data_IF_958813329935
#
_entry.id   IF_958813329935
#
_cell.length_a   1.000
_cell.length_b   1.000
_cell.length_c   1.000
_cell.angle_alpha   90.00
_cell.angle_beta   90.00
_cell.angle_gamma   90.00
#
_symmetry.space_group_name_H-M   'P 1'
#
loop_
_entity.id
_entity.type
_entity.pdbx_description
1 polymer ?
#
# COMPACT_ATOMS: atom_id res chain seq x y z
N UNK A 1 -4.06 6.30 1.39
CA UNK A 1 -3.12 6.80 2.10
C UNK A 1 -2.02 5.59 1.59
N UNK A 2 -0.60 5.84 1.38
CA UNK A 2 0.59 4.48 1.74
C UNK A 2 0.99 4.88 2.76
N UNK A 3 1.49 3.87 3.04
CA UNK A 3 2.39 3.57 4.54
C UNK A 3 3.69 2.72 3.99
N UNK A 4 4.53 2.71 4.59
CA UNK A 4 6.01 2.35 4.10
C UNK A 4 6.67 1.45 5.62
N UNK A 5 7.30 0.54 5.55
CA UNK A 5 7.80 0.23 6.58
C UNK A 5 9.36 -0.68 5.95
N UNK A 6 10.42 0.22 6.53
CA UNK A 6 11.79 -0.50 5.78
C UNK A 6 12.62 -0.81 7.44
N UNK A 7 13.26 -2.02 7.32
CA UNK A 7 13.86 -2.97 7.80
C UNK A 7 15.10 -3.27 7.39
N UNK A 8 16.18 -3.31 8.54
CA UNK A 8 17.20 -4.46 8.10
C UNK A 8 17.35 -5.34 8.24
N UNK A 9 17.62 -6.81 7.18
CA UNK A 9 17.13 -7.65 6.86
C UNK A 9 17.56 -8.57 8.24
N UNK A 10 19.08 -7.93 9.08
CA UNK A 10 19.09 -8.41 9.96
C UNK A 10 18.44 -8.33 11.49
N UNK A 11 17.29 -7.22 11.25
CA UNK A 11 16.10 -7.13 12.60
C UNK A 11 15.56 -8.10 13.21
N UNK A 12 15.72 -8.52 14.48
CA UNK A 12 14.98 -9.50 14.60
C UNK A 12 13.50 -9.19 14.78
N UNK A 13 12.63 -8.83 14.70
CA UNK A 13 11.15 -8.24 14.20
C UNK A 13 10.98 -8.70 12.52
N UNK A 14 12.05 -8.82 11.66
CA UNK A 14 11.81 -9.35 10.30
C UNK A 14 11.29 -11.29 10.34
N UNK A 15 10.54 -11.30 10.49
CA UNK A 15 10.10 -13.11 9.99
C UNK A 15 11.31 -13.56 9.12
N UNK A 16 11.13 -14.89 9.08
CA UNK A 16 12.24 -15.70 8.57
C UNK A 16 11.71 -16.32 7.03
N UNK A 17 10.17 -16.19 7.27
CA UNK A 17 9.66 -17.14 5.97
C UNK A 17 8.69 -15.81 5.52
N UNK A 18 8.72 -15.63 3.66
CA UNK A 18 8.33 -14.31 3.40
C UNK A 18 6.86 -14.38 3.40
N UNK A 19 5.67 -15.23 3.51
CA UNK A 19 4.29 -15.07 3.59
C UNK A 19 4.10 -14.61 5.00
N UNK A 20 4.78 -14.56 6.12
CA UNK A 20 4.34 -14.25 7.38
C UNK A 20 4.37 -12.89 7.46
N UNK A 21 5.16 -11.95 6.68
CA UNK A 21 5.37 -10.71 6.91
C UNK A 21 4.15 -10.05 6.38
N UNK A 22 3.47 -10.38 5.56
CA UNK A 22 1.99 -9.66 5.19
C UNK A 22 1.09 -9.66 6.16
N UNK A 23 0.68 -11.18 7.15
CA UNK A 23 0.31 -11.33 8.66
C UNK A 23 0.51 -10.50 9.67
N UNK A 24 2.00 -10.27 9.64
CA UNK A 24 2.58 -9.42 10.72
C UNK A 24 2.54 -8.11 10.72
N UNK A 25 2.92 -7.30 9.51
CA UNK A 25 3.19 -6.15 9.11
C UNK A 25 1.82 -5.18 8.68
N UNK A 26 1.05 -5.89 8.40
CA UNK A 26 -0.21 -5.22 7.53
C UNK A 26 -2.00 -5.78 8.58
N UNK A 27 -1.19 -5.86 9.74
CA UNK A 27 -1.96 -5.96 11.04
C UNK A 27 -2.19 -4.18 11.53
N UNK A 28 -1.16 -3.51 11.49
CA UNK A 28 -2.07 -1.98 11.83
C UNK A 28 -2.99 -1.53 10.62
N UNK A 29 -3.19 -2.07 9.54
CA UNK A 29 -4.07 -1.45 8.54
C UNK A 29 -5.30 -2.16 8.80
N UNK A 30 -4.81 -3.15 8.83
CA UNK A 30 -5.96 -4.24 8.82
C UNK A 30 -6.71 -3.68 10.58
N UNK A 31 -6.79 -3.55 11.22
CA UNK A 31 -7.35 -2.57 12.89
C UNK A 31 -7.43 -1.14 12.39
N UNK A 32 -6.78 -0.53 11.72
CA UNK A 32 -7.42 0.49 11.04
C UNK A 32 -9.31 0.65 9.96
N UNK A 33 -9.09 -0.70 9.22
CA UNK A 33 -10.44 -0.94 8.92
C UNK A 33 -11.63 -1.83 9.58
N UNK A 34 -11.18 -2.19 10.83
CA UNK A 34 -11.89 -3.17 11.83
C UNK A 34 -12.06 -1.81 12.71
N UNK A 35 -11.80 -0.87 13.07
CA UNK A 35 -12.29 0.64 14.29
C UNK A 35 -13.00 1.22 13.13
N UNK A 36 -13.10 1.17 11.55
CA UNK A 36 -14.29 1.73 11.34
C UNK A 36 -15.50 1.10 10.93
N UNK A 37 -15.13 -0.01 11.72
CA UNK A 37 -15.97 -1.52 11.22
C UNK A 37 -16.39 -1.91 9.79
N UNK A 38 -15.55 -2.69 9.30
CA UNK A 38 -15.40 -2.86 8.14
C UNK A 38 -14.70 -3.80 8.43
N UNK A 39 -15.45 -5.22 8.43
CA UNK A 39 -15.08 -6.74 8.71
C UNK A 39 -13.59 -7.10 7.68
N UNK A 40 -12.76 -6.36 7.69
CA UNK A 40 -11.66 -6.64 7.12
C UNK A 40 -10.73 -7.93 7.14
N UNK A 41 -9.99 -8.66 6.28
CA UNK A 41 -9.33 -9.59 6.18
C UNK A 41 -8.24 -9.82 5.28
N UNK A 42 -7.14 -10.31 5.99
CA UNK A 42 -5.84 -10.08 4.74
C UNK A 42 -6.43 -11.62 3.53
N UNK A 43 -6.27 -11.29 2.68
CA UNK A 43 -6.35 -12.41 1.65
C UNK A 43 -4.97 -13.10 1.02
N UNK A 44 -4.70 -13.92 0.81
CA UNK A 44 -3.00 -14.47 0.38
C UNK A 44 -3.41 -13.23 -1.49
N UNK A 45 -1.98 -13.41 -2.07
CA UNK A 45 -0.73 -12.84 -0.85
C UNK A 45 -0.47 -11.85 0.03
N UNK A 46 -0.93 -10.87 -0.43
CA UNK A 46 -0.98 -9.52 -0.19
C UNK A 46 -2.20 -7.94 -0.14
N UNK A 47 -3.41 -9.06 -0.20
CA UNK A 47 -4.25 -8.11 -0.10
C UNK A 47 -5.27 -8.15 1.70
N UNK A 48 -5.86 -7.03 1.32
CA UNK A 48 -7.16 -7.05 2.59
C UNK A 48 -8.28 -6.36 1.77
N UNK A 49 -9.31 -7.39 1.64
CA UNK A 49 -10.29 -7.48 1.60
C UNK A 49 -11.26 -7.58 2.79
N UNK A 50 -12.75 -7.00 2.53
CA UNK A 50 -13.76 -7.58 2.78
C UNK A 50 -15.39 -7.54 2.21
N UNK A 51 -16.12 -8.56 2.48
CA UNK A 51 -17.14 -8.96 1.53
C UNK A 51 -17.04 -8.99 0.15
N UNK A 52 -15.96 -9.47 0.34
CA UNK A 52 -15.06 -10.15 -1.50
C UNK A 52 -14.71 -9.24 -2.06
N UNK A 53 -14.70 -8.08 -1.72
CA UNK A 53 -14.00 -6.68 -1.84
C UNK A 53 -12.06 -6.84 -1.71
N UNK A 54 -11.69 -5.54 -2.51
CA UNK A 54 -10.48 -5.57 -2.37
C UNK A 54 -10.21 -4.01 -1.51
N UNK A 55 -9.93 -3.89 -0.25
CA UNK A 55 -9.32 -2.49 -0.07
C UNK A 55 -7.87 -2.08 -0.05
N UNK A 56 -7.18 -2.74 -0.11
CA UNK A 56 -5.74 -2.46 0.25
C UNK A 56 -4.74 -3.62 -0.73
N UNK A 57 -3.95 -3.29 -1.52
CA UNK A 57 -3.06 -3.80 -2.18
C UNK A 57 -1.70 -3.85 -1.72
N UNK A 58 -0.80 -4.71 -1.12
CA UNK A 58 0.33 -4.07 -0.62
C UNK A 58 1.60 -5.30 -1.12
N UNK A 59 3.12 -4.61 -0.82
CA UNK A 59 4.50 -5.63 -1.65
C UNK A 59 5.59 -5.20 -1.18
N UNK A 60 6.17 -6.39 -1.44
CA UNK A 60 7.13 -6.19 -0.22
C UNK A 60 8.42 -6.42 -1.00
N UNK A 61 9.90 -6.03 -0.76
CA UNK A 61 11.12 -6.21 -1.73
C UNK A 61 12.18 -6.43 -1.14
N UNK A 62 13.43 -6.70 -1.17
CA UNK A 62 14.56 -7.00 -0.33
C UNK A 62 15.17 -5.73 -1.10
N UNK A 63 16.03 -4.34 -0.40
CA UNK A 63 16.63 -3.58 -1.12
C UNK A 63 17.72 -3.34 -0.41
N UNK A 64 18.90 -3.89 -0.99
CA UNK A 64 20.15 -4.07 -0.10
C UNK A 64 20.38 -4.74 1.00
N UNK A 65 20.40 -4.39 2.07
CA UNK A 65 20.77 -5.09 3.29
C UNK A 65 19.17 -4.48 4.27
N UNK A 66 17.99 -3.92 3.34
CA UNK A 66 17.01 -3.92 3.83
C UNK A 66 15.94 -4.72 3.38
N UNK A 67 14.88 -5.02 3.77
CA UNK A 67 13.40 -4.66 3.25
C UNK A 67 12.26 -4.36 3.30
N UNK A 68 11.83 -3.76 2.78
CA UNK A 68 10.75 -2.90 2.52
C UNK A 68 9.13 -3.45 1.97
N UNK A 69 8.48 -3.19 3.24
CA UNK A 69 7.35 -3.21 3.03
C UNK A 69 6.10 -1.93 2.39
N UNK A 70 5.15 -1.83 1.75
CA UNK A 70 4.45 -0.77 1.28
C UNK A 70 2.76 -1.45 0.99
N UNK A 71 2.19 -0.74 2.09
CA UNK A 71 0.84 -0.96 2.04
C UNK A 71 0.24 0.37 1.70
N UNK A 72 -1.11 0.16 1.38
CA UNK A 72 -2.34 1.22 1.26
C UNK A 72 -3.17 1.24 1.97
N UNK A 73 -3.97 2.40 2.24
CA UNK A 73 -5.61 2.59 2.85
C UNK A 73 -6.19 3.10 1.47
N UNK A 74 -7.08 2.68 0.80
CA UNK A 74 -7.85 3.05 -0.56
C UNK A 74 -8.68 3.87 0.41
N UNK A 75 -8.26 5.62 0.03
CA UNK A 75 -9.32 6.14 0.75
C UNK A 75 -10.37 6.92 -1.01
N UNK A 76 -10.01 6.84 -1.73
CA UNK A 76 -10.70 7.16 -2.91
C UNK A 76 -9.94 6.37 -4.01
N UNK A 77 -10.19 6.77 -5.25
CA UNK A 77 -10.37 5.41 -6.61
C UNK A 77 -10.29 6.05 -7.76
N UNK A 78 -9.73 7.01 -8.85
CA UNK A 78 -10.31 7.46 -10.02
C UNK A 78 -10.44 5.84 -10.98
N UNK A 79 -11.61 5.59 -11.18
CA UNK A 79 -11.84 4.05 -11.88
C UNK A 79 -11.41 4.17 -12.95
N UNK A 80 -11.88 5.48 -13.85
CA UNK A 80 -11.91 6.16 -15.07
C UNK A 80 -10.53 6.24 -15.49
N UNK A 81 -9.54 7.01 -14.97
CA UNK A 81 -8.72 7.34 -14.77
C UNK A 81 -7.53 6.16 -15.08
N UNK A 82 -7.39 5.20 -13.91
CA UNK A 82 -7.22 4.30 -14.02
C UNK A 82 -7.34 2.58 -15.46
N UNK A 83 -8.84 3.03 -15.53
CA UNK A 83 -9.17 2.12 -17.32
C UNK A 83 -8.55 2.66 -17.73
N UNK A 84 -7.92 4.06 -18.10
CA UNK A 84 -7.22 4.84 -19.24
C UNK A 84 -5.62 5.21 -19.18
N UNK A 85 -5.65 4.32 -17.95
CA UNK A 85 -3.66 4.33 -17.82
C UNK A 85 -3.18 3.09 -18.55
N UNK A 86 -3.92 1.78 -18.68
CA UNK A 86 -3.28 0.44 -19.27
C UNK A 86 -3.77 0.42 -20.77
N UNK A 87 -2.86 -0.21 -21.36
CA UNK A 87 -2.81 -0.01 -22.46
C UNK A 87 -3.72 -1.72 -22.80
N UNK A 88 -4.77 -1.31 -23.68
CA UNK A 88 -5.44 -2.39 -23.89
C UNK A 88 -6.12 -2.82 -24.92
N UNK A 89 -6.41 -3.86 -25.67
CA UNK A 89 -6.59 -3.71 -27.18
C UNK A 89 -7.57 -3.02 -27.67
N UNK A 90 -8.64 -2.99 -27.02
CA UNK A 90 -9.99 -2.48 -27.56
C UNK A 90 -10.91 -1.25 -26.43
N UNK A 91 -11.68 -0.39 -26.76
CA UNK A 91 -12.45 0.27 -26.22
C UNK A 91 -13.21 -0.92 -25.54
N UNK A 92 -14.01 -1.30 -25.78
CA UNK A 92 -14.80 -2.91 -25.32
C UNK A 92 -14.06 -3.38 -24.04
N UNK A 93 -12.87 -3.59 -24.46
CA UNK A 93 -12.31 -4.06 -23.30
C UNK A 93 -11.55 -3.48 -22.23
N UNK A 94 -11.83 -1.90 -22.45
CA UNK A 94 -11.64 -0.41 -21.09
C UNK A 94 -12.55 -0.89 -20.94
N UNK A 95 -13.82 -0.63 -21.29
CA UNK A 95 -15.20 -0.81 -20.32
C UNK A 95 -15.19 -2.03 -19.24
N UNK A 96 -15.17 -3.30 -19.84
CA UNK A 96 -14.74 -4.48 -19.18
C UNK A 96 -14.07 -4.32 -18.15
N UNK A 97 -12.92 -3.47 -18.21
CA UNK A 97 -11.75 -3.49 -17.10
C UNK A 97 -12.43 -2.72 -16.18
N UNK A 98 -13.09 -1.18 -16.38
CA UNK A 98 -13.48 -0.84 -15.80
C UNK A 98 -15.09 -0.85 -15.07
N UNK A 99 -15.16 -2.18 -15.19
CA UNK A 99 -16.57 -2.84 -14.48
C UNK A 99 -16.19 -3.97 -13.65
N UNK A 100 -15.41 -4.27 -13.77
CA UNK A 100 -13.95 -5.37 -13.33
C UNK A 100 -13.80 -4.81 -12.09
N UNK A 101 -12.87 -3.39 -12.19
CA UNK A 101 -12.54 -2.79 -11.16
C UNK A 101 -13.29 -2.37 -10.45
N UNK A 102 -14.86 -1.83 -10.85
CA UNK A 102 -15.85 -1.14 -9.81
C UNK A 102 -16.48 -2.35 -9.10
N UNK A 103 -16.65 -3.84 -9.57
CA UNK A 103 -17.12 -4.95 -8.92
C UNK A 103 -15.71 -5.69 -8.07
N UNK A 104 -15.04 -5.30 -7.89
CA UNK A 104 -13.93 -5.70 -6.94
C UNK A 104 -13.03 -4.75 -6.40
N UNK A 105 -12.87 -3.87 -6.91
CA UNK A 105 -12.52 -2.94 -6.08
C UNK A 105 -13.41 -2.18 -5.10
N UNK A 106 -12.89 -1.32 -3.58
CA UNK A 106 -14.05 -0.32 -2.95
C UNK A 106 -13.04 0.12 -2.34
N UNK A 107 -13.34 1.61 -2.03
CA UNK A 107 -12.81 2.55 -1.15
C UNK A 107 -13.23 3.19 0.51
N UNK A 108 -12.34 3.86 0.90
CA UNK A 108 -13.29 4.28 1.64
C UNK A 108 -14.41 5.32 1.96
N UNK A 109 -14.35 5.88 0.79
CA UNK A 109 -15.18 6.72 0.16
C UNK A 109 -16.90 6.19 0.37
N UNK A 110 -16.84 4.91 -0.53
CA UNK A 110 -17.44 3.68 -0.96
C UNK A 110 -18.42 3.02 0.13
N UNK A 111 -17.66 3.13 1.49
CA UNK A 111 -18.15 2.50 2.49
C UNK A 111 -18.90 3.09 3.64
N UNK A 112 -17.94 4.33 3.98
CA UNK A 112 -18.72 5.19 4.81
C UNK A 112 -19.50 6.32 4.81
N UNK A 113 -20.33 6.97 5.39
CA UNK A 113 -21.41 7.73 5.20
C UNK A 113 -20.66 9.32 5.34
N UNK A 114 -19.40 9.22 5.88
CA UNK A 114 -18.69 10.44 6.43
C UNK A 114 -17.25 10.39 5.77
N UNK A 115 -16.53 11.06 5.11
CA UNK A 115 -14.87 10.36 4.53
C UNK A 115 -14.24 10.94 5.95
N UNK A 116 -13.30 9.82 5.88
CA UNK A 116 -12.48 9.24 6.98
C UNK A 116 -11.40 10.19 6.81
N UNK A 117 -11.40 11.04 8.33
CA UNK A 117 -10.01 12.43 8.14
C UNK A 117 -8.68 11.00 8.03
N UNK A 118 -7.61 12.20 7.11
CA UNK A 118 -6.27 11.57 7.06
C UNK A 118 -5.35 11.44 8.27
N UNK A 119 -5.57 12.52 9.35
CA UNK A 119 -4.95 12.43 10.48
C UNK A 119 -5.13 11.53 11.48
N UNK A 120 -6.39 10.83 11.35
CA UNK A 120 -7.24 10.31 12.65
C UNK A 120 -6.81 8.54 11.85
N UNK A 121 -6.60 8.55 10.63
CA UNK A 121 -6.22 7.11 10.28
C UNK A 121 -4.67 7.19 10.19
N UNK A 122 -4.31 8.38 10.08
CA UNK A 122 -2.41 8.31 10.11
C UNK A 122 -1.77 7.90 11.76
N UNK A 123 -2.50 8.35 12.20
CA UNK A 123 -2.80 8.06 14.05
C UNK A 123 -3.26 6.46 14.48
N UNK A 124 -4.04 6.26 13.72
CA UNK A 124 -4.53 4.47 13.90
C UNK A 124 -3.44 3.88 13.80
N UNK A 125 -2.91 3.87 12.29
CA UNK A 125 -1.62 3.22 12.08
C UNK A 125 -0.20 3.29 12.79
N UNK A 126 -0.22 5.11 13.34
CA UNK A 126 1.16 4.74 13.64
C UNK A 126 0.70 3.96 15.08
N UNK A 127 -0.50 4.11 16.10
CA UNK A 127 -0.43 3.48 17.13
C UNK A 127 -0.44 1.73 17.03
N UNK A 128 -0.69 1.82 15.82
CA UNK A 128 -0.67 0.26 15.54
C UNK A 128 0.50 -0.44 14.98
N UNK A 129 1.44 0.53 14.35
CA UNK A 129 3.08 0.45 13.95
C UNK A 129 3.87 0.07 16.08
N UNK A 130 3.26 1.16 16.66
CA UNK A 130 4.19 0.90 17.91
C UNK A 130 3.59 -0.17 18.63
N UNK A 131 2.55 -0.82 18.70
CA UNK A 131 2.44 -1.75 19.34
C UNK A 131 3.24 -3.14 18.43
N UNK A 132 3.46 -3.08 17.42
CA UNK A 132 4.03 -4.31 16.48
C UNK A 132 6.08 -3.84 16.80
N UNK A 133 6.33 -2.53 16.85
CA UNK A 133 7.84 -2.02 16.39
C UNK A 133 8.22 -1.79 17.84
N UNK A 134 7.44 -1.15 18.62
CA UNK A 134 7.51 -0.18 19.87
C UNK A 134 7.95 0.63 19.46
N UNK A 135 8.22 1.91 20.57
CA UNK A 135 8.32 3.07 20.69
C UNK A 135 8.92 3.61 19.32
N UNK A 136 8.27 4.49 18.49
CA UNK A 136 8.57 5.10 17.15
C UNK A 136 8.62 6.51 17.79
N UNK A 137 9.91 7.28 17.37
CA UNK A 137 10.10 8.49 17.28
C UNK A 137 9.85 9.30 15.54
N UNK A 138 9.15 10.10 15.67
CA UNK A 138 9.00 10.94 14.61
C UNK A 138 10.14 11.86 14.10
N UNK A 139 9.96 11.41 12.55
CA UNK A 139 11.47 12.40 12.31
C UNK A 139 11.58 12.56 10.76
N UNK A 140 11.97 13.83 10.77
CA UNK A 140 11.49 14.73 9.03
C UNK A 140 12.93 13.77 8.19
N UNK A 141 12.71 13.71 7.16
CA UNK A 141 14.11 13.41 6.12
C UNK A 141 15.00 14.81 5.82
N UNK A 142 15.95 14.00 6.85
CA UNK A 142 17.29 14.65 6.36
C UNK A 142 17.62 14.76 4.88
N UNK A 143 18.99 16.34 4.88
CA UNK A 143 19.48 16.51 3.77
C UNK A 143 19.65 15.36 2.69
N UNK A 144 20.56 14.22 3.39
CA UNK A 144 20.70 13.54 2.48
C UNK A 144 20.15 12.58 2.04
N UNK A 145 18.67 11.79 2.87
CA UNK A 145 17.90 11.25 2.43
C UNK A 145 16.73 11.96 1.19
N UNK A 146 17.20 12.95 1.25
CA UNK A 146 16.19 14.06 0.73
C UNK A 146 16.58 14.32 -1.23
N UNK A 147 18.34 14.42 -0.76
CA UNK A 147 19.17 14.24 -2.00
C UNK A 147 19.43 12.78 -2.76
N UNK A 148 19.27 11.88 -1.75
CA UNK A 148 19.22 10.42 -2.34
C UNK A 148 17.48 10.34 -3.28
N UNK A 149 16.63 10.75 -2.40
CA UNK A 149 15.38 10.22 -3.19
C UNK A 149 15.58 11.18 -4.37
N UNK A 150 15.60 12.65 -4.37
CA UNK A 150 16.11 13.18 -5.00
C UNK A 150 16.63 12.45 -6.62
N UNK A 151 18.14 12.10 -6.57
CA UNK A 151 18.73 11.41 -7.76
C UNK A 151 17.62 9.86 -8.02
N UNK A 152 17.46 9.09 -6.89
CA UNK A 152 17.00 8.11 -7.10
C UNK A 152 15.34 8.43 -7.72
N UNK A 153 14.73 9.29 -7.56
CA UNK A 153 13.39 9.61 -8.45
C UNK A 153 13.79 9.86 -9.87
N UNK A 154 15.17 10.59 -10.11
CA UNK A 154 15.63 11.24 -11.25
C UNK A 154 15.54 10.32 -12.38
N UNK A 155 16.31 9.13 -11.77
CA UNK A 155 16.42 7.81 -12.39
C UNK A 155 15.26 6.95 -12.49
N UNK A 156 14.58 6.55 -11.59
CA UNK A 156 13.58 5.94 -11.70
C UNK A 156 12.01 6.51 -12.55
N UNK A 157 12.10 7.58 -12.75
CA UNK A 157 11.40 8.54 -14.15
C UNK A 157 11.32 9.02 -14.89
N UNK A 158 12.88 8.21 -15.51
CA UNK A 158 14.04 8.73 -16.54
C UNK A 158 12.77 7.56 -17.67
N UNK A 159 13.00 7.98 -19.15
CA UNK A 159 12.35 7.28 -20.32
C UNK A 159 13.63 5.91 -20.17
N UNK A 160 15.00 5.89 -19.99
CA UNK A 160 15.50 4.62 -20.06
C UNK A 160 15.30 4.04 -18.82
N UNK A 161 14.96 4.12 -17.80
CA UNK A 161 14.40 3.24 -16.45
C UNK A 161 12.80 2.77 -17.14
N UNK A 162 11.65 3.73 -17.62
CA UNK A 162 10.58 3.14 -17.65
C UNK A 162 10.24 2.60 -18.79
N UNK A 163 10.98 2.88 -20.02
CA UNK A 163 10.88 2.11 -21.20
C UNK A 163 11.58 0.86 -21.35
N UNK A 164 12.06 0.20 -19.95
CA UNK A 164 12.76 -1.19 -19.69
C UNK A 164 11.73 -2.26 -20.11
N UNK A 165 11.76 -3.17 -20.89
CA UNK A 165 11.28 -4.46 -20.81
C UNK A 165 10.79 -4.86 -19.40
N UNK A 166 9.44 -4.85 -19.31
CA UNK A 166 9.01 -6.07 -18.15
C UNK A 166 9.88 -7.32 -18.27
N UNK A 167 10.33 -7.82 -16.81
CA UNK A 167 10.67 -9.16 -16.43
C UNK A 167 9.31 -9.76 -16.80
#
# INVERSE_FOLDING_TARGET
>A
MFFQLVLRQDNPLVPLRRQLFYEKFLQPALSAYRDLGIAAALKAPADITAGGKKYSGNGSGDIGPCVAYVGNILLDFDFVTMSRALKVPNETYRQHLYRIMRANITTLTDCLESPAEYSSLATGLIAGFQKLLGHLSPREPDAELRETARRVGERLTSREWLDLPGR
#
